data_IF_835290390822
#
_entry.id   IF_835290390822
#
_cell.length_a   1.000
_cell.length_b   1.000
_cell.length_c   1.000
_cell.angle_alpha   90.00
_cell.angle_beta   90.00
_cell.angle_gamma   90.00
#
_symmetry.space_group_name_H-M   'P 1'
#
loop_
_entity.id
_entity.type
_entity.pdbx_description
1 polymer ?
#
# COMPACT_ATOMS: atom_id res chain seq x y z
N UNK A 1 -3.20 22.98 -9.96
CA UNK A 1 -4.69 24.08 -10.32
C UNK A 1 -4.17 25.15 -9.07
N UNK A 2 -4.64 26.47 -10.00
CA UNK A 2 -4.46 27.36 -8.84
C UNK A 2 -5.73 27.42 -8.31
N UNK A 3 -5.68 28.28 -7.10
CA UNK A 3 -7.09 28.48 -6.08
C UNK A 3 -8.04 28.92 -7.30
N UNK A 4 -7.63 29.96 -7.95
CA UNK A 4 -8.80 30.66 -8.67
C UNK A 4 -9.68 29.40 -9.72
N UNK A 5 -8.57 28.36 -10.58
CA UNK A 5 -9.43 27.42 -11.54
C UNK A 5 -9.73 26.71 -10.46
N UNK A 6 -10.00 26.27 -9.30
CA UNK A 6 -10.84 25.78 -8.05
C UNK A 6 -11.75 26.17 -7.71
N UNK A 7 -12.23 27.40 -7.35
CA UNK A 7 -13.03 28.20 -6.92
C UNK A 7 -13.91 27.92 -8.56
N UNK A 8 -13.37 28.72 -9.91
CA UNK A 8 -14.90 28.23 -11.05
C UNK A 8 -14.83 27.17 -11.27
N UNK A 9 -14.43 26.48 -11.06
CA UNK A 9 -14.72 24.69 -11.58
C UNK A 9 -16.03 24.39 -10.22
N UNK A 10 -16.10 24.67 -9.17
CA UNK A 10 -16.82 24.64 -7.70
C UNK A 10 -17.63 25.35 -8.66
N UNK A 11 -17.92 26.94 -9.26
CA UNK A 11 -19.02 27.75 -9.43
C UNK A 11 -19.87 26.66 -10.46
N UNK A 12 -18.69 25.97 -11.73
CA UNK A 12 -19.47 25.71 -12.43
C UNK A 12 -20.45 24.49 -11.73
N UNK A 13 -19.65 23.92 -11.25
CA UNK A 13 -20.21 22.36 -10.87
C UNK A 13 -21.46 22.87 -9.75
N UNK A 14 -21.80 24.12 -9.13
CA UNK A 14 -22.45 24.40 -8.13
C UNK A 14 -24.15 24.33 -9.48
N UNK A 15 -24.08 24.66 -10.36
CA UNK A 15 -25.23 25.16 -11.62
C UNK A 15 -25.86 23.56 -11.99
N UNK A 16 -25.27 22.74 -11.67
CA UNK A 16 -25.74 21.68 -12.01
C UNK A 16 -26.32 20.94 -11.13
N UNK A 17 -28.19 21.07 -11.65
CA UNK A 17 -29.22 20.54 -10.18
C UNK A 17 -29.40 19.28 -9.61
N UNK A 18 -29.02 18.35 -10.90
CA UNK A 18 -29.11 16.98 -9.89
C UNK A 18 -27.62 16.25 -10.32
N UNK A 19 -26.93 15.76 -9.16
CA UNK A 19 -25.22 15.25 -9.17
C UNK A 19 -26.00 13.69 -9.33
N UNK A 20 -27.15 13.11 -9.29
CA UNK A 20 -27.02 11.61 -9.35
C UNK A 20 -26.71 11.17 -10.78
N UNK A 21 -27.08 12.51 -12.09
CA UNK A 21 -26.42 11.82 -13.04
C UNK A 21 -25.50 11.71 -13.65
N UNK A 22 -24.38 12.57 -12.97
CA UNK A 22 -23.28 12.60 -13.47
C UNK A 22 -22.32 11.90 -12.82
N UNK A 23 -21.44 11.63 -13.54
CA UNK A 23 -20.21 10.51 -13.82
C UNK A 23 -19.41 10.38 -12.40
N UNK A 24 -19.12 9.64 -11.59
CA UNK A 24 -18.60 9.01 -10.70
C UNK A 24 -17.51 10.22 -10.24
N UNK A 25 -16.82 10.37 -11.49
CA UNK A 25 -15.62 11.06 -11.41
C UNK A 25 -15.52 12.39 -10.93
N UNK A 26 -16.39 13.39 -11.65
CA UNK A 26 -16.89 14.32 -11.07
C UNK A 26 -17.41 14.97 -10.29
N UNK A 27 -18.57 13.88 -9.34
CA UNK A 27 -18.89 13.95 -7.84
C UNK A 27 -17.93 13.95 -7.34
N UNK A 28 -16.90 12.90 -7.53
CA UNK A 28 -15.69 12.92 -6.75
C UNK A 28 -14.68 14.29 -6.45
N UNK A 29 -14.47 14.96 -7.74
CA UNK A 29 -13.83 16.19 -8.13
C UNK A 29 -15.07 16.99 -7.09
N UNK A 30 -16.08 17.36 -7.39
CA UNK A 30 -17.07 18.42 -6.41
C UNK A 30 -16.71 17.94 -5.04
N UNK A 31 -16.58 17.34 -4.28
CA UNK A 31 -16.38 16.71 -3.01
C UNK A 31 -15.19 17.43 -2.80
N UNK A 32 -14.08 16.35 -3.79
CA UNK A 32 -12.39 17.24 -3.60
C UNK A 32 -12.68 18.63 -3.32
N UNK A 33 -13.35 19.63 -4.10
CA UNK A 33 -13.44 21.55 -4.25
C UNK A 33 -13.82 21.41 -3.07
N UNK A 34 -14.96 21.09 -3.13
CA UNK A 34 -15.76 21.17 -1.33
C UNK A 34 -14.69 21.46 0.21
N UNK A 35 -14.24 20.26 -0.14
CA UNK A 35 -13.29 19.85 1.14
C UNK A 35 -11.91 20.79 1.34
N UNK A 36 -11.29 21.29 -0.29
CA UNK A 36 -10.65 22.04 -0.16
C UNK A 36 -11.28 23.65 0.23
N UNK A 37 -12.25 23.88 -0.33
CA UNK A 37 -12.67 24.95 0.53
C UNK A 37 -12.86 25.47 1.71
N UNK A 38 -13.57 24.39 2.22
CA UNK A 38 -13.53 24.43 3.58
C UNK A 38 -12.38 24.34 4.70
N UNK A 39 -11.13 23.42 3.61
CA UNK A 39 -10.15 23.32 4.77
C UNK A 39 -9.78 25.02 4.55
N UNK A 40 -9.17 25.79 3.99
CA UNK A 40 -8.86 27.36 3.04
C UNK A 40 -9.99 28.00 4.19
N UNK A 41 -11.08 27.95 4.41
CA UNK A 41 -11.83 28.56 5.21
C UNK A 41 -10.97 28.54 6.74
N UNK A 42 -11.19 27.39 7.22
CA UNK A 42 -10.48 27.03 8.55
C UNK A 42 -9.07 27.31 8.84
N UNK A 43 -8.47 27.23 7.56
CA UNK A 43 -7.16 27.90 7.83
C UNK A 43 -6.28 26.52 8.12
N UNK A 44 -6.85 25.59 7.84
CA UNK A 44 -6.43 24.25 7.45
C UNK A 44 -5.31 23.62 6.00
N UNK A 45 -4.26 22.91 6.60
CA UNK A 45 -3.52 22.66 5.33
C UNK A 45 -4.29 21.43 4.29
N UNK A 46 -4.18 22.27 3.37
CA UNK A 46 -4.34 21.40 2.28
C UNK A 46 -4.20 20.53 1.85
N UNK A 47 -4.16 18.81 2.55
CA UNK A 47 -2.98 17.63 1.57
C UNK A 47 -3.62 17.60 0.40
N UNK A 48 -2.43 17.82 -0.35
CA UNK A 48 -1.87 17.64 -1.64
C UNK A 48 -1.16 16.46 -2.23
N UNK A 49 -1.83 14.62 -1.84
CA UNK A 49 -0.92 14.25 -2.06
C UNK A 49 -0.57 13.77 -3.85
N UNK A 50 -0.43 14.27 -4.14
CA UNK A 50 0.25 14.26 -6.16
C UNK A 50 1.17 15.60 -5.48
N UNK A 51 1.40 16.47 -4.73
CA UNK A 51 2.61 17.40 -5.04
C UNK A 51 3.23 16.59 -4.00
N UNK A 52 3.70 15.56 -3.06
CA UNK A 52 4.55 15.27 -2.31
C UNK A 52 4.74 14.31 -3.03
N UNK A 53 4.46 13.89 -3.84
CA UNK A 53 5.20 12.55 -4.92
C UNK A 53 5.96 13.48 -5.90
N UNK A 54 5.69 13.92 -6.41
CA UNK A 54 6.78 14.70 -7.70
C UNK A 54 7.79 15.49 -7.25
N UNK A 55 7.74 16.14 -5.83
CA UNK A 55 9.12 16.70 -5.32
C UNK A 55 10.12 15.49 -4.74
N UNK A 56 10.05 14.12 -4.71
CA UNK A 56 10.86 13.15 -4.16
C UNK A 56 11.56 12.92 -5.97
N UNK A 57 10.97 13.62 -6.56
CA UNK A 57 12.11 12.85 -8.19
C UNK A 57 12.82 14.17 -8.40
N UNK A 58 13.15 15.22 -7.95
CA UNK A 58 14.05 16.41 -8.31
C UNK A 58 14.98 16.82 -6.96
N UNK A 59 15.27 15.52 -6.08
CA UNK A 59 16.45 15.50 -4.95
C UNK A 59 18.10 15.17 -6.02
N UNK A 60 18.90 16.34 -5.73
CA UNK A 60 20.25 15.79 -6.20
C UNK A 60 20.47 15.05 -5.53
N UNK A 61 21.43 13.85 -6.31
CA UNK A 61 22.06 12.73 -5.43
C UNK A 61 23.00 13.02 -4.01
N UNK A 62 22.66 12.96 -3.36
CA UNK A 62 23.13 12.85 -1.84
C UNK A 62 24.57 12.10 -1.88
N UNK A 63 25.53 11.97 -1.54
CA UNK A 63 26.86 11.21 -1.31
C UNK A 63 26.47 10.14 -0.57
N UNK A 64 27.04 8.90 -0.61
CA UNK A 64 26.38 7.87 0.51
C UNK A 64 27.65 7.95 1.40
N UNK A 65 26.90 8.86 2.50
CA UNK A 65 27.54 8.90 4.12
C UNK A 65 27.23 7.68 4.64
N UNK A 66 27.76 7.17 5.04
CA UNK A 66 27.43 5.90 6.10
C UNK A 66 26.12 5.48 6.73
N UNK A 67 25.26 5.48 5.92
CA UNK A 67 24.26 5.53 6.17
C UNK A 67 23.74 4.53 7.77
N UNK A 68 23.41 4.34 8.51
CA UNK A 68 22.84 3.42 9.57
C UNK A 68 22.08 2.22 9.07
N UNK A 69 22.47 1.26 9.73
CA UNK A 69 21.81 0.32 8.80
C UNK A 69 20.60 0.14 8.94
N UNK A 70 19.58 1.04 9.35
CA UNK A 70 18.49 0.90 9.44
C UNK A 70 18.34 2.60 8.12
N UNK A 71 18.80 3.19 8.25
CA UNK A 71 18.76 4.01 6.70
C UNK A 71 18.88 3.36 5.39
N UNK A 72 19.79 2.18 5.62
CA UNK A 72 20.04 1.34 4.05
C UNK A 72 18.38 0.37 3.82
N UNK A 73 17.38 0.09 5.10
CA UNK A 73 16.83 -0.21 4.73
C UNK A 73 15.24 0.36 4.31
N UNK A 74 15.28 1.79 4.73
CA UNK A 74 14.32 3.20 4.25
C UNK A 74 15.14 3.09 2.75
N UNK A 75 16.04 3.73 2.78
CA UNK A 75 16.49 3.78 1.07
C UNK A 75 16.22 2.82 0.48
N UNK A 76 16.65 1.59 0.89
CA UNK A 76 16.35 0.06 -0.51
C UNK A 76 14.80 0.23 -0.30
N UNK A 77 13.58 0.53 0.09
CA UNK A 77 12.96 0.96 -0.29
C UNK A 77 12.59 2.13 -1.33
N UNK A 78 13.12 3.06 -1.15
CA UNK A 78 12.92 3.99 -2.79
C UNK A 78 14.39 3.99 -3.46
N UNK A 79 15.16 3.18 -3.40
CA UNK A 79 16.27 2.42 -4.39
C UNK A 79 15.71 1.57 -5.40
N UNK A 80 15.08 0.65 -4.79
CA UNK A 80 14.17 -0.11 -5.70
C UNK A 80 12.95 0.53 -6.49
N UNK A 81 12.83 1.72 -6.50
CA UNK A 81 12.01 2.63 -7.17
C UNK A 81 12.70 3.84 -8.39
N UNK A 82 14.20 3.35 -8.06
CA UNK A 82 15.25 4.52 -8.27
C UNK A 82 15.61 3.29 -9.84
N UNK A 83 16.39 2.03 -9.14
CA UNK A 83 16.87 1.16 -10.13
C UNK A 83 16.12 0.37 -11.19
N UNK A 84 14.71 0.47 -10.87
CA UNK A 84 13.62 0.28 -11.72
C UNK A 84 13.04 0.80 -12.84
N UNK A 85 13.46 1.22 -13.43
CA UNK A 85 13.03 2.34 -14.69
C UNK A 85 11.64 1.58 -15.59
N UNK A 86 11.16 0.89 -14.98
CA UNK A 86 9.73 0.34 -15.72
C UNK A 86 8.76 -0.42 -15.02
N UNK A 87 8.86 -0.35 -13.28
CA UNK A 87 7.80 -1.79 -12.89
C UNK A 87 7.17 -0.83 -11.74
N UNK A 88 7.11 -0.05 -11.39
CA UNK A 88 6.63 0.47 -10.04
C UNK A 88 5.63 1.93 -10.52
N UNK A 89 4.98 1.41 -11.36
CA UNK A 89 3.61 2.22 -11.92
C UNK A 89 2.46 1.80 -11.36
N UNK A 90 2.15 1.12 -10.02
CA UNK A 90 1.37 0.87 -8.78
C UNK A 90 1.19 2.54 -8.55
N UNK A 91 -0.08 2.53 -8.98
CA UNK A 91 -1.13 3.73 -8.05
C UNK A 91 -1.24 3.54 -7.01
N UNK A 92 -1.42 4.88 -6.50
CA UNK A 92 -2.20 4.85 -4.73
C UNK A 92 -2.72 4.09 -4.61
N UNK A 93 -3.88 4.19 -5.35
CA UNK A 93 -4.89 3.42 -5.25
C UNK A 93 -4.26 1.55 -5.05
N UNK A 94 -3.86 1.11 -5.97
CA UNK A 94 -3.11 -0.31 -6.20
C UNK A 94 -2.34 -0.47 -4.23
N UNK A 95 -1.72 0.51 -4.14
CA UNK A 95 -0.81 0.85 -2.89
C UNK A 95 -2.19 0.51 -1.75
N UNK A 96 -2.96 1.64 -1.43
CA UNK A 96 -4.21 1.21 -0.47
C UNK A 96 -4.36 0.19 -0.75
N UNK A 97 -5.29 -1.01 -1.93
CA UNK A 97 -5.94 -1.74 -2.03
C UNK A 97 -4.78 -3.05 -1.70
N UNK A 98 -3.35 -2.99 -1.06
CA UNK A 98 -2.93 -3.99 -0.97
C UNK A 98 -2.43 -4.75 -1.65
N UNK A 99 -2.93 -4.63 -3.64
CA UNK A 99 -2.23 -4.86 -4.49
C UNK A 99 -0.73 -4.57 -4.67
N UNK A 100 0.35 -4.75 -4.35
CA UNK A 100 1.45 -5.00 -4.28
C UNK A 100 1.74 -5.97 -5.85
N UNK A 101 2.28 -5.98 -7.06
CA UNK A 101 2.92 -6.88 -7.70
C UNK A 101 3.79 -7.17 -7.36
N UNK A 102 4.17 -9.09 -6.95
CA UNK A 102 5.28 -9.09 -6.12
C UNK A 102 6.51 -8.91 -6.96
N UNK A 103 7.95 -7.86 -6.88
CA UNK A 103 8.40 -7.54 -7.70
C UNK A 103 9.93 -9.10 -6.91
N UNK A 104 10.96 -9.04 -7.69
CA UNK A 104 12.44 -9.35 -7.37
C UNK A 104 13.11 -7.89 -6.34
N UNK A 105 13.31 -8.05 -5.82
CA UNK A 105 14.50 -7.04 -4.61
C UNK A 105 15.53 -7.68 -4.46
N UNK A 106 16.91 -6.98 -3.79
CA UNK A 106 18.35 -6.74 -3.57
C UNK A 106 18.13 -7.49 -2.36
N UNK A 107 18.87 -8.36 -1.75
CA UNK A 107 18.62 -8.62 -0.53
C UNK A 107 19.57 -7.29 0.09
N UNK A 108 19.87 -6.94 1.19
CA UNK A 108 20.35 -6.12 1.88
C UNK A 108 21.78 -6.41 2.23
N UNK A 109 22.16 -7.89 2.79
CA UNK A 109 23.22 -8.60 3.33
C UNK A 109 23.83 -8.97 2.26
N UNK A 110 23.60 -9.59 1.40
CA UNK A 110 24.42 -10.48 0.19
C UNK A 110 24.34 -9.45 -1.24
N UNK A 111 23.68 -8.63 -1.54
CA UNK A 111 23.14 -7.73 -2.70
C UNK A 111 22.40 -8.86 -3.79
N UNK A 112 22.71 -10.06 -3.32
CA UNK A 112 21.82 -11.15 -4.34
C UNK A 112 20.51 -10.41 -4.46
N UNK A 113 19.99 -10.74 -6.63
CA UNK A 113 18.36 -10.33 -7.02
C UNK A 113 17.50 -11.75 -6.15
N UNK A 114 16.74 -11.47 -4.95
CA UNK A 114 15.97 -12.32 -4.66
C UNK A 114 14.70 -12.24 -5.60
N UNK A 115 14.33 -13.41 -5.63
CA UNK A 115 13.11 -13.89 -6.38
C UNK A 115 11.76 -13.15 -5.34
N UNK A 116 10.71 -12.88 -5.90
CA UNK A 116 9.80 -12.37 -5.19
C UNK A 116 8.99 -13.55 -4.24
N UNK A 117 9.12 -14.61 -4.12
CA UNK A 117 8.44 -15.80 -3.58
C UNK A 117 9.82 -16.77 -3.29
N UNK A 118 9.96 -17.15 -2.42
CA UNK A 118 10.92 -18.73 -1.69
C UNK A 118 10.12 -19.57 -2.74
N UNK A 119 8.69 -20.08 -2.06
CA UNK A 119 7.82 -20.57 -2.85
C UNK A 119 6.30 -20.52 -2.95
N UNK A 120 5.61 -21.07 -3.64
CA UNK A 120 3.79 -21.00 -4.20
C UNK A 120 3.48 -22.37 -3.46
N UNK A 121 2.64 -22.51 -2.81
CA UNK A 121 1.97 -23.64 -1.95
C UNK A 121 0.54 -23.70 -2.37
N UNK A 122 0.12 -24.43 -3.03
CA UNK A 122 -1.19 -24.43 -3.48
C UNK A 122 -1.47 -26.22 -3.18
N UNK A 123 -0.46 -26.82 -2.38
CA UNK A 123 -0.97 -28.09 -1.38
C UNK A 123 -1.87 -27.84 0.17
N UNK A 124 -0.89 -27.34 0.38
CA UNK A 124 -1.08 -27.04 1.73
C UNK A 124 -2.80 -26.46 2.57
N UNK A 125 -3.36 -26.71 3.52
CA UNK A 125 -4.41 -26.35 3.39
C UNK A 125 -4.65 -25.98 5.11
N UNK A 126 -4.14 -24.98 5.82
CA UNK A 126 -4.37 -24.84 7.17
C UNK A 126 -5.36 -24.41 8.00
N UNK A 127 -6.09 -25.08 9.21
CA UNK A 127 -7.29 -24.95 9.77
C UNK A 127 -8.30 -23.42 9.30
N UNK A 128 -7.59 -22.34 9.50
CA UNK A 128 -8.27 -21.48 8.90
C UNK A 128 -8.99 -21.48 7.73
N UNK A 129 -7.97 -21.83 7.01
CA UNK A 129 -8.35 -21.52 5.57
C UNK A 129 -9.40 -22.74 5.04
N UNK A 130 -9.43 -24.13 6.20
CA UNK A 130 -10.64 -24.63 5.82
C UNK A 130 -12.15 -24.01 6.61
N UNK A 131 -11.77 -23.44 7.68
CA UNK A 131 -13.00 -22.81 8.17
C UNK A 131 -13.88 -21.81 7.73
N UNK A 132 -12.88 -21.00 6.60
CA UNK A 132 -13.30 -20.06 5.66
C UNK A 132 -14.34 -20.70 4.42
N UNK A 133 -13.57 -21.65 4.44
CA UNK A 133 -14.70 -22.82 2.87
C UNK A 133 -15.76 -23.04 3.29
N UNK A 134 -15.42 -23.91 4.18
CA UNK A 134 -16.92 -23.57 5.19
C UNK A 134 -17.84 -22.79 5.54
N UNK A 135 -17.37 -21.54 6.16
CA UNK A 135 -18.70 -20.49 5.89
C UNK A 135 -18.65 -19.99 4.75
N UNK A 136 -18.29 -19.91 3.19
CA UNK A 136 -18.69 -19.97 2.03
C UNK A 136 -18.95 -20.41 1.67
N UNK A 137 -19.35 -21.61 1.99
CA UNK A 137 -20.56 -23.02 1.69
C UNK A 137 -21.78 -23.01 2.33
N UNK A 138 -21.80 -22.58 3.78
CA UNK A 138 -22.68 -22.75 4.38
C UNK A 138 -23.65 -21.23 4.05
N UNK A 139 -23.49 -20.16 3.56
CA UNK A 139 -23.60 -19.31 3.31
C UNK A 139 -24.20 -19.31 1.75
N UNK A 140 -23.78 -20.30 0.87
CA UNK A 140 -24.15 -19.98 -0.66
C UNK A 140 -25.22 -21.25 -0.76
N UNK A 141 -25.50 -22.38 0.60
CA UNK A 141 -26.16 -23.25 0.30
C UNK A 141 -27.84 -23.31 -0.26
N UNK A 142 -28.16 -22.02 -0.43
CA UNK A 142 -29.29 -22.38 -0.97
C UNK A 142 -28.73 -21.93 -2.49
N UNK A 143 -28.07 -21.67 -3.17
CA UNK A 143 -27.74 -20.69 -4.88
C UNK A 143 -27.61 -22.21 -5.37
N UNK A 144 -28.11 -22.55 -6.36
CA UNK A 144 -28.72 -23.72 -7.11
C UNK A 144 -27.26 -23.80 -8.06
N UNK A 145 -25.97 -24.71 -8.18
CA UNK A 145 -24.73 -24.52 -9.16
C UNK A 145 -23.71 -23.91 -8.56
N UNK A 146 -23.09 -22.90 -7.61
CA UNK A 146 -22.97 -22.49 -6.39
C UNK A 146 -21.81 -23.39 -6.29
N UNK A 147 -20.42 -22.74 -6.66
CA UNK A 147 -19.20 -23.34 -6.60
C UNK A 147 -18.21 -22.70 -5.85
N UNK A 148 -17.45 -22.99 -4.94
CA UNK A 148 -16.02 -22.13 -4.65
C UNK A 148 -15.15 -21.58 -5.70
N UNK A 149 -15.15 -20.18 -5.33
CA UNK A 149 -13.67 -19.94 -6.19
C UNK A 149 -12.85 -20.77 -6.26
N UNK A 150 -11.54 -20.79 -7.04
CA UNK A 150 -10.32 -21.69 -7.47
C UNK A 150 -9.33 -20.63 -6.23
N UNK A 151 -8.33 -21.25 -5.64
CA UNK A 151 -8.10 -21.04 -4.07
C UNK A 151 -6.59 -20.17 -4.94
N UNK A 152 -6.44 -19.30 -3.89
CA UNK A 152 -5.16 -18.69 -3.76
C UNK A 152 -3.37 -19.25 -3.23
N UNK A 153 -2.92 -19.64 -3.66
CA UNK A 153 -1.61 -20.15 -3.08
C UNK A 153 -1.49 -19.38 -1.73
N UNK A 154 -0.80 -20.26 -1.35
CA UNK A 154 0.38 -19.43 -0.01
C UNK A 154 1.56 -19.21 -0.24
N UNK A 155 1.84 -17.94 -0.84
CA UNK A 155 2.81 -17.23 -0.66
C UNK A 155 4.22 -17.21 0.38
N UNK A 156 5.00 -17.83 0.44
CA UNK A 156 6.57 -17.43 1.24
C UNK A 156 7.02 -16.98 0.50
N UNK A 157 7.37 -15.54 1.55
CA UNK A 157 8.09 -14.69 0.73
C UNK A 157 9.27 -14.45 2.19
N UNK A 158 10.34 -13.89 1.54
CA UNK A 158 11.28 -13.01 2.44
C UNK A 158 11.01 -12.11 3.68
N UNK A 159 11.69 -12.23 4.41
CA UNK A 159 11.36 -11.08 5.50
C UNK A 159 11.97 -9.56 5.47
N UNK A 160 10.54 -8.63 4.53
CA UNK A 160 11.23 -7.34 4.22
C UNK A 160 11.17 -6.43 5.42
N UNK A 161 11.80 -5.40 5.63
CA UNK A 161 11.28 -4.14 6.54
C UNK A 161 10.28 -4.27 6.98
N UNK A 162 9.16 -3.54 5.96
CA UNK A 162 8.15 -3.56 6.32
C UNK A 162 7.66 -4.46 7.37
N UNK A 163 7.79 -5.61 7.15
CA UNK A 163 6.85 -7.02 8.15
C UNK A 163 7.82 -7.04 9.52
N UNK A 164 8.76 -6.21 9.83
CA UNK A 164 9.66 -6.51 11.11
C UNK A 164 8.50 -5.59 12.31
N UNK A 165 7.94 -4.30 12.13
CA UNK A 165 7.19 -4.41 13.19
C UNK A 165 6.09 -5.10 13.66
N UNK A 166 5.36 -5.57 12.55
CA UNK A 166 4.29 -6.41 12.92
C UNK A 166 4.73 -7.90 13.69
N UNK A 167 6.16 -8.56 13.40
CA UNK A 167 5.97 -9.46 13.73
C UNK A 167 6.88 -9.60 15.32
N UNK A 168 7.48 -8.33 15.52
CA UNK A 168 7.96 -7.85 16.48
C UNK A 168 6.50 -7.54 17.74
N UNK A 169 5.52 -7.07 17.33
CA UNK A 169 3.93 -7.08 17.71
C UNK A 169 3.51 -8.35 18.98
N UNK A 170 3.46 -9.51 16.92
CA UNK A 170 3.05 -11.00 17.56
C UNK A 170 3.94 -11.59 18.28
N UNK A 171 5.22 -11.28 18.34
CA UNK A 171 6.08 -12.06 19.03
C UNK A 171 5.87 -11.67 20.47
N UNK A 172 6.14 -10.10 20.61
CA UNK A 172 5.92 -9.55 22.29
C UNK A 172 4.69 -10.16 22.82
N UNK A 173 3.18 -9.85 21.86
CA UNK A 173 1.84 -10.50 22.31
C UNK A 173 2.16 -12.13 22.89
N UNK A 174 2.37 -12.96 22.14
CA UNK A 174 1.95 -14.23 22.13
C UNK A 174 3.37 -14.95 22.87
N UNK A 175 4.61 -14.70 22.76
CA UNK A 175 5.20 -15.03 23.39
C UNK A 175 5.98 -14.44 25.09
N UNK A 176 6.43 -13.22 25.23
CA UNK A 176 7.02 -12.41 26.31
C UNK A 176 6.96 -10.74 26.10
N UNK A 177 6.80 -10.20 26.91
CA UNK A 177 7.10 -8.93 26.88
C UNK A 177 8.75 -8.80 27.21
N UNK A 178 9.25 -7.47 25.97
CA UNK A 178 10.24 -7.32 25.61
C UNK A 178 11.48 -8.09 24.68
N UNK A 179 10.66 -9.44 24.01
CA UNK A 179 11.67 -9.77 23.24
C UNK A 179 12.09 -9.12 21.62
N UNK A 180 10.84 -8.08 21.96
CA UNK A 180 10.97 -6.95 20.47
C UNK A 180 12.58 -6.72 20.61
N UNK A 181 13.33 -6.46 21.56
CA UNK A 181 14.63 -6.03 21.99
C UNK A 181 15.69 -7.10 21.18
N UNK A 182 15.54 -8.42 21.14
CA UNK A 182 16.08 -9.72 20.73
C UNK A 182 16.18 -9.75 19.74
N UNK A 183 15.46 -9.72 18.57
CA UNK A 183 15.41 -9.90 17.46
C UNK A 183 15.72 -8.92 16.37
N UNK A 184 16.34 -7.38 17.49
CA UNK A 184 17.01 -6.42 17.02
C UNK A 184 17.96 -5.63 17.38
N UNK A 185 18.78 -6.71 18.82
CA UNK A 185 20.29 -6.23 18.98
C UNK A 185 20.62 -7.19 18.16
N UNK A 186 20.74 -8.14 17.20
CA UNK A 186 21.58 -8.04 15.87
C UNK A 186 21.08 -7.32 14.34
N UNK A 187 22.05 -6.44 14.88
CA UNK A 187 22.85 -5.53 13.81
C UNK A 187 22.11 -3.75 13.58
#
# INVERSE_FOLDING_TARGET
>A
MSEYEELQLLGQLRKISSMTDVPSHVRRLYRKLCVRKLKREHNMPVFDLDAQFTNERDQPEREPQEARVLDRFQQACMVTNIYSGSLNKCSFLVRLMGQSEPTCFHSPYTRRLLKPYIRRDEETTPPWLQLMQEVQTKVHKDVPNWRLPPRAPIDYSYVRPEHVPHINILAREFFYPGIDRELLAVQ
#
